data_IF_538363345922
#
_entry.id   IF_538363345922
#
_cell.length_a   1.000
_cell.length_b   1.000
_cell.length_c   1.000
_cell.angle_alpha   90.00
_cell.angle_beta   90.00
_cell.angle_gamma   90.00
#
_symmetry.space_group_name_H-M   'P 1'
#
loop_
_entity.id
_entity.type
_entity.pdbx_description
1 polymer ?
#
# COMPACT_ATOMS: atom_id res chain seq x y z
N UNK A 1 1.82 -39.93 -5.02
CA UNK A 1 1.69 -38.17 -5.81
C UNK A 1 2.84 -37.53 -5.09
N UNK A 2 3.93 -37.53 -5.54
CA UNK A 2 5.42 -36.66 -4.49
C UNK A 2 4.75 -34.85 -4.80
N UNK A 3 4.12 -34.55 -3.81
CA UNK A 3 4.48 -33.12 -3.55
C UNK A 3 5.86 -32.29 -3.86
N UNK A 4 5.90 -32.10 -4.97
CA UNK A 4 7.14 -31.03 -5.11
C UNK A 4 7.24 -29.59 -4.23
N UNK A 5 8.35 -29.74 -3.10
CA UNK A 5 8.60 -28.89 -2.29
C UNK A 5 9.03 -27.62 -3.06
N UNK A 6 8.47 -26.82 -2.78
CA UNK A 6 8.73 -25.24 -3.43
C UNK A 6 10.04 -24.60 -2.68
N UNK A 7 11.27 -24.77 -3.58
CA UNK A 7 12.57 -23.35 -3.02
C UNK A 7 12.47 -22.43 -3.63
N UNK A 8 12.12 -21.49 -2.25
CA UNK A 8 12.00 -20.18 -2.59
C UNK A 8 13.72 -19.37 -2.29
N UNK A 9 14.26 -20.13 -1.97
CA UNK A 9 15.90 -19.86 -1.43
C UNK A 9 16.32 -18.44 -2.28
N UNK A 10 16.06 -18.12 -3.56
CA UNK A 10 16.52 -17.64 -4.23
C UNK A 10 15.87 -15.94 -3.87
N UNK A 11 14.84 -15.62 -3.54
CA UNK A 11 14.37 -14.77 -2.93
C UNK A 11 14.79 -14.05 -1.70
N UNK A 12 15.30 -14.62 -0.90
CA UNK A 12 16.37 -14.19 0.37
C UNK A 12 17.01 -13.01 0.70
N UNK A 13 18.13 -12.75 -0.55
CA UNK A 13 18.78 -11.75 -1.09
C UNK A 13 17.98 -10.40 -0.99
N UNK A 14 16.79 -10.60 -1.16
CA UNK A 14 15.63 -9.38 -1.54
C UNK A 14 15.74 -8.98 -0.30
N UNK A 15 15.66 -8.61 0.71
CA UNK A 15 15.52 -8.42 2.03
C UNK A 15 16.50 -8.88 3.36
N UNK A 16 17.57 -8.00 3.15
CA UNK A 16 18.47 -7.68 4.14
C UNK A 16 18.01 -6.95 5.02
N UNK A 17 17.49 -6.79 6.24
CA UNK A 17 16.89 -5.84 7.47
C UNK A 17 17.81 -5.90 8.82
N UNK A 18 18.71 -4.34 8.88
CA UNK A 18 19.48 -4.49 10.01
C UNK A 18 18.69 -3.58 11.20
N UNK A 19 18.08 -4.15 11.68
CA UNK A 19 17.68 -2.74 13.11
C UNK A 19 19.07 -2.27 13.69
N UNK A 20 18.84 -1.25 13.72
CA UNK A 20 19.87 -0.29 14.52
C UNK A 20 18.99 -0.02 15.74
N UNK A 21 19.59 -0.12 17.02
CA UNK A 21 18.63 -0.37 18.02
C UNK A 21 18.41 1.58 18.33
N UNK A 22 17.04 1.98 18.75
CA UNK A 22 16.79 3.05 19.62
C UNK A 22 16.64 2.59 20.42
N UNK A 23 17.44 3.73 21.45
CA UNK A 23 17.66 4.05 22.40
C UNK A 23 16.21 3.98 23.25
N UNK A 24 15.85 3.72 24.31
CA UNK A 24 14.81 4.35 25.32
C UNK A 24 14.84 5.87 25.43
N UNK A 25 13.87 6.31 25.57
CA UNK A 25 13.49 7.49 26.62
C UNK A 25 12.15 7.35 27.50
N UNK A 26 12.06 7.29 28.03
CA UNK A 26 11.09 6.95 29.50
C UNK A 26 10.52 8.54 29.51
N UNK A 27 9.08 8.52 29.12
CA UNK A 27 8.14 10.03 29.12
C UNK A 27 7.41 9.55 30.49
N UNK A 28 7.26 10.65 31.66
CA UNK A 28 6.22 10.60 32.90
C UNK A 28 5.19 10.74 32.74
N UNK A 29 4.30 10.56 33.43
CA UNK A 29 2.58 10.45 33.47
C UNK A 29 2.80 11.94 34.07
N UNK A 30 1.61 12.56 33.33
CA UNK A 30 0.65 13.94 34.18
C UNK A 30 -0.54 13.77 33.77
N UNK A 31 -1.16 13.55 35.09
CA UNK A 31 -2.34 13.39 35.13
C UNK A 31 -2.77 15.27 35.30
N UNK A 32 -4.19 15.49 34.60
CA UNK A 32 -4.60 16.74 34.34
C UNK A 32 -6.49 16.48 34.70
N UNK A 33 -6.78 16.77 36.09
CA UNK A 33 -8.66 16.65 36.19
C UNK A 33 -8.65 17.70 35.66
N UNK A 34 -10.22 17.31 34.88
CA UNK A 34 -11.13 18.26 33.82
C UNK A 34 -12.19 18.69 35.22
N UNK A 35 -12.88 19.68 35.57
CA UNK A 35 -13.77 19.92 35.96
C UNK A 35 -15.04 20.45 35.45
N UNK A 36 -16.36 20.24 35.24
CA UNK A 36 -17.44 20.36 34.50
C UNK A 36 -18.04 21.86 34.29
N UNK A 37 -18.41 22.32 33.22
CA UNK A 37 -18.91 23.64 32.95
C UNK A 37 -20.26 23.49 32.28
N UNK A 38 -21.03 24.37 32.68
CA UNK A 38 -22.30 24.43 32.59
C UNK A 38 -22.85 24.47 31.45
N UNK A 39 -24.49 24.36 31.14
CA UNK A 39 -25.47 24.34 30.05
C UNK A 39 -25.75 25.48 30.04
N UNK A 40 -25.95 26.22 28.55
CA UNK A 40 -26.21 27.37 27.83
C UNK A 40 -27.34 26.87 27.28
N UNK A 41 -28.21 26.80 27.04
CA UNK A 41 -29.16 26.81 26.20
C UNK A 41 -29.57 27.80 24.63
N UNK A 42 -29.29 27.71 23.48
CA UNK A 42 -28.88 27.99 21.88
C UNK A 42 -30.49 27.48 21.70
N UNK A 43 -30.98 28.35 21.26
CA UNK A 43 -31.98 29.20 20.52
C UNK A 43 -31.68 28.57 18.98
N UNK A 44 -32.50 27.88 18.53
CA UNK A 44 -32.60 27.07 17.14
C UNK A 44 -32.83 28.28 16.31
N UNK A 45 -32.10 28.80 15.20
CA UNK A 45 -32.41 29.35 14.22
C UNK A 45 -32.50 28.87 12.90
N UNK A 46 -33.77 28.46 12.28
CA UNK A 46 -33.99 27.49 11.14
C UNK A 46 -33.40 28.16 9.97
N UNK A 47 -32.43 27.61 9.75
CA UNK A 47 -31.25 27.60 8.00
C UNK A 47 -32.07 26.97 7.15
N UNK A 48 -32.35 27.60 6.44
CA UNK A 48 -32.77 27.26 4.25
C UNK A 48 -31.86 26.58 4.18
N UNK A 49 -31.82 25.68 3.21
CA UNK A 49 -30.77 24.49 3.16
C UNK A 49 -29.74 25.46 2.07
N UNK A 50 -30.38 25.96 0.89
CA UNK A 50 -29.98 26.71 -0.37
C UNK A 50 -28.99 27.75 -0.05
N UNK A 51 -28.71 28.44 1.16
CA UNK A 51 -27.65 29.31 1.60
C UNK A 51 -26.25 28.76 2.26
N UNK A 52 -26.27 27.37 2.45
CA UNK A 52 -25.61 26.52 3.53
C UNK A 52 -25.05 26.01 2.31
N UNK A 53 -25.74 25.33 1.01
CA UNK A 53 -24.91 24.49 -0.15
C UNK A 53 -24.40 25.71 -0.85
N UNK A 54 -24.68 27.06 -1.17
CA UNK A 54 -24.09 27.96 -1.96
C UNK A 54 -22.70 28.32 -1.39
N UNK A 55 -22.97 28.67 0.18
CA UNK A 55 -21.56 29.10 0.99
C UNK A 55 -20.61 27.49 0.86
N UNK A 56 -21.15 26.38 1.22
CA UNK A 56 -20.17 25.52 1.24
C UNK A 56 -19.47 25.33 -0.63
N UNK A 57 -20.23 25.51 -1.62
CA UNK A 57 -19.43 25.44 -3.21
C UNK A 57 -18.59 26.61 -3.24
N UNK A 58 -18.75 28.19 -2.57
CA UNK A 58 -18.25 29.27 -2.24
C UNK A 58 -16.50 28.75 -1.65
N UNK A 59 -17.01 28.04 0.13
CA UNK A 59 -16.01 27.72 0.67
C UNK A 59 -14.91 27.17 -0.08
N UNK A 60 -15.63 25.62 -1.06
CA UNK A 60 -14.69 24.87 -2.23
C UNK A 60 -13.82 25.33 -3.31
N UNK A 61 -14.48 26.33 -4.00
CA UNK A 61 -13.79 27.18 -5.02
C UNK A 61 -12.52 28.15 -4.16
N UNK A 62 -12.21 28.33 -2.99
CA UNK A 62 -11.38 29.30 -2.41
C UNK A 62 -9.84 28.54 -1.90
N UNK A 63 -9.64 27.10 -2.06
CA UNK A 63 -8.48 26.82 -1.52
C UNK A 63 -8.33 25.67 -2.57
N UNK A 64 -7.76 26.27 -4.06
CA UNK A 64 -6.69 26.19 -4.89
C UNK A 64 -5.57 25.41 -4.01
N UNK A 65 -5.58 24.09 -3.37
CA UNK A 65 -4.17 23.61 -2.91
C UNK A 65 -3.63 23.60 -3.95
N UNK A 66 -2.16 23.72 -4.43
CA UNK A 66 -1.48 23.60 -5.27
C UNK A 66 -1.05 22.16 -5.66
N UNK A 67 -1.04 21.72 -6.25
CA UNK A 67 -0.94 20.43 -6.96
C UNK A 67 0.78 19.72 -6.06
N UNK A 68 0.44 18.85 -5.37
CA UNK A 68 2.05 17.78 -5.48
C UNK A 68 2.61 18.01 -6.20
N UNK A 69 3.87 18.56 -6.14
CA UNK A 69 5.14 18.10 -7.10
C UNK A 69 4.73 17.04 -7.45
N UNK A 70 4.99 15.71 -6.55
CA UNK A 70 4.75 14.48 -6.81
C UNK A 70 4.13 13.72 -7.67
N UNK A 71 2.64 14.51 -7.85
CA UNK A 71 1.67 14.00 -8.42
C UNK A 71 2.03 14.58 -9.84
N UNK A 72 3.05 15.52 -10.17
CA UNK A 72 3.08 16.11 -11.58
C UNK A 72 4.58 15.51 -12.13
N UNK A 73 5.43 14.96 -11.35
CA UNK A 73 6.60 14.89 -12.00
C UNK A 73 7.16 13.24 -11.32
N UNK A 74 8.12 12.52 -12.08
CA UNK A 74 8.26 11.16 -11.74
C UNK A 74 9.33 11.05 -11.01
N UNK A 75 10.39 12.05 -10.67
CA UNK A 75 11.18 12.17 -10.02
C UNK A 75 12.39 10.84 -10.04
N UNK A 76 12.76 10.51 -11.13
CA UNK A 76 13.62 9.10 -10.84
C UNK A 76 15.70 9.56 -10.85
N UNK A 77 15.73 10.74 -10.40
CA UNK A 77 17.19 10.79 -10.27
C UNK A 77 17.27 12.59 -9.43
N UNK A 78 18.19 12.75 -8.88
CA UNK A 78 18.29 13.87 -8.58
C UNK A 78 18.94 15.42 -9.41
N UNK A 79 18.01 15.98 -8.80
CA UNK A 79 18.81 17.47 -10.65
C UNK A 79 19.72 17.52 -10.01
N UNK A 80 20.85 17.88 -11.71
CA UNK A 80 21.96 19.07 -11.54
C UNK A 80 23.09 18.04 -10.88
N UNK A 81 23.45 17.08 -10.92
CA UNK A 81 24.96 16.40 -10.19
C UNK A 81 25.44 15.95 -11.26
N UNK A 82 26.57 16.07 -11.72
CA UNK A 82 27.59 15.00 -12.11
C UNK A 82 27.62 13.76 -11.42
N UNK A 83 26.93 12.64 -11.78
CA UNK A 83 26.53 11.75 -11.22
C UNK A 83 27.95 10.42 -11.43
N UNK A 84 28.56 9.47 -10.57
CA UNK A 84 29.25 9.03 -10.46
C UNK A 84 28.82 7.33 -10.59
N UNK A 85 28.99 6.63 -9.69
CA UNK A 85 28.39 5.31 -9.87
C UNK A 85 26.71 4.80 -10.00
N UNK A 86 26.35 4.30 -10.52
CA UNK A 86 24.92 3.79 -10.64
C UNK A 86 24.74 2.96 -9.09
N UNK A 87 23.59 2.75 -8.52
CA UNK A 87 22.91 3.00 -7.51
C UNK A 87 21.67 1.55 -7.54
N UNK A 88 21.36 0.28 -7.67
CA UNK A 88 20.15 -0.45 -7.42
C UNK A 88 19.73 0.20 -6.30
N UNK A 89 18.61 0.59 -6.46
CA UNK A 89 17.57 0.83 -5.32
C UNK A 89 16.05 -0.16 -6.20
N UNK A 90 16.00 -1.15 -4.74
CA UNK A 90 14.68 -1.99 -4.76
C UNK A 90 13.52 -1.35 -4.12
N UNK A 91 12.37 -0.89 -4.46
CA UNK A 91 10.89 -0.81 -3.59
C UNK A 91 10.58 -1.95 -3.55
N UNK A 92 10.44 -2.53 -2.09
CA UNK A 92 9.34 -3.20 -1.71
C UNK A 92 7.96 -2.77 -1.24
N UNK A 93 7.56 -3.06 -1.95
CA UNK A 93 6.06 -2.93 -2.04
C UNK A 93 4.90 -3.56 -1.47
N UNK A 94 4.48 -3.75 0.10
CA UNK A 94 2.96 -4.41 0.23
C UNK A 94 2.34 -3.90 0.12
N UNK A 95 1.16 -4.25 -1.08
CA UNK A 95 0.04 -3.86 -1.40
C UNK A 95 -1.19 -4.41 -0.04
N UNK A 96 -1.05 -4.00 0.82
CA UNK A 96 -2.11 -4.67 2.43
C UNK A 96 -3.51 -4.21 1.61
N UNK A 97 -4.28 -4.76 2.09
CA UNK A 97 -5.73 -4.83 1.58
C UNK A 97 -6.29 -3.35 2.32
N UNK A 98 -5.52 -2.88 3.74
CA UNK A 98 -6.08 -1.54 4.00
C UNK A 98 -5.16 -0.56 4.46
N UNK A 99 -3.64 -1.37 4.55
CA UNK A 99 -2.20 -0.66 4.62
C UNK A 99 -1.38 -0.91 3.29
N UNK A 100 -0.47 0.29 2.61
CA UNK A 100 0.00 -0.25 1.93
C UNK A 100 1.26 0.55 2.85
N UNK A 101 2.76 -0.65 2.98
CA UNK A 101 3.82 -0.45 3.55
C UNK A 101 5.06 -0.63 2.28
N UNK A 102 5.78 0.24 2.19
CA UNK A 102 6.85 0.82 1.17
C UNK A 102 8.14 0.83 2.08
N UNK A 103 9.27 0.01 1.42
CA UNK A 103 10.75 0.12 2.26
C UNK A 103 11.58 0.20 0.77
N UNK A 104 13.08 1.22 0.59
CA UNK A 104 13.71 1.23 -0.59
C UNK A 104 14.71 0.67 0.51
N UNK A 105 15.31 -0.39 -0.79
CA UNK A 105 16.79 -1.00 -0.12
C UNK A 105 17.56 -0.59 -1.05
N UNK A 106 18.76 -0.05 -0.76
CA UNK A 106 20.47 0.11 -1.04
C UNK A 106 20.63 -1.30 -1.17
N UNK A 107 20.94 -2.34 -3.01
CA UNK A 107 21.61 -4.01 -1.96
C UNK A 107 22.72 -3.70 -2.32
N UNK A 108 23.91 -2.36 -2.36
CA UNK A 108 24.77 -2.62 -3.03
C UNK A 108 25.36 -2.30 -0.75
N UNK A 109 24.49 -1.21 -0.25
CA UNK A 109 24.92 -1.21 0.84
C UNK A 109 24.33 -1.58 2.12
N UNK A 110 23.76 -2.37 1.86
CA UNK A 110 22.84 -3.16 2.37
C UNK A 110 22.09 -2.80 3.75
N UNK A 111 21.12 -1.65 3.12
CA UNK A 111 20.45 -0.48 3.90
C UNK A 111 19.21 -0.70 3.41
N UNK A 112 17.91 -0.79 4.47
CA UNK A 112 16.73 -1.04 3.50
C UNK A 112 16.26 0.65 4.19
N UNK A 113 15.17 1.23 4.15
CA UNK A 113 14.44 2.29 4.73
C UNK A 113 13.46 2.58 4.16
N UNK A 114 12.45 2.54 5.75
CA UNK A 114 10.75 2.70 5.44
C UNK A 114 10.92 3.99 4.99
N UNK A 115 9.85 4.31 4.20
CA UNK A 115 9.24 5.04 3.43
C UNK A 115 8.17 5.91 4.58
N UNK A 116 7.97 7.15 4.89
CA UNK A 116 7.41 8.10 5.58
C UNK A 116 6.30 8.63 4.65
N UNK A 117 5.18 8.30 4.78
CA UNK A 117 3.61 9.25 4.06
C UNK A 117 3.31 10.48 4.76
N UNK A 118 4.31 11.27 5.77
CA UNK A 118 4.33 11.81 6.26
C UNK A 118 2.47 12.28 6.50
N UNK A 119 1.72 13.46 5.85
CA UNK A 119 0.54 13.68 6.21
C UNK A 119 -0.49 12.57 5.58
N UNK A 120 -0.48 11.79 4.83
CA UNK A 120 -0.78 10.86 3.71
C UNK A 120 -0.82 9.62 5.09
N UNK A 121 -0.04 9.12 5.37
CA UNK A 121 -0.01 8.23 6.77
C UNK A 121 -0.79 7.81 8.15
N UNK A 122 -0.68 6.91 8.58
CA UNK A 122 -1.84 7.02 9.98
C UNK A 122 -1.14 7.71 10.68
N UNK A 123 -2.40 8.26 11.71
CA UNK A 123 -1.62 9.32 12.54
C UNK A 123 -1.21 8.71 13.74
N UNK A 124 -1.39 7.05 13.81
CA UNK A 124 -0.53 6.56 14.74
C UNK A 124 0.93 6.02 14.02
N UNK A 125 0.94 5.89 12.82
CA UNK A 125 2.05 5.12 12.30
C UNK A 125 2.81 5.52 10.86
N UNK A 126 3.32 6.62 10.58
CA UNK A 126 3.15 7.39 9.56
C UNK A 126 3.93 6.55 7.95
N UNK A 127 4.46 5.20 8.43
CA UNK A 127 5.00 4.10 7.51
C UNK A 127 3.81 2.95 7.25
N UNK A 128 2.18 3.50 7.29
CA UNK A 128 1.11 2.92 6.46
C UNK A 128 0.04 3.88 6.23
N UNK A 129 0.29 3.55 4.68
CA UNK A 129 -0.40 4.55 3.92
C UNK A 129 -1.81 3.74 3.64
N UNK A 130 -2.61 4.35 3.51
CA UNK A 130 -4.32 3.55 3.31
C UNK A 130 -4.17 3.59 2.13
N UNK A 131 -4.61 1.73 1.75
CA UNK A 131 -4.34 1.31 0.51
C UNK A 131 -6.00 1.70 -0.68
N UNK A 132 -6.02 3.37 -0.77
CA UNK A 132 -7.03 4.13 -1.45
C UNK A 132 -6.26 5.30 -2.32
N UNK A 133 -7.40 5.33 -3.69
CA UNK A 133 -7.07 6.38 -4.68
C UNK A 133 -7.97 7.37 -4.02
N UNK A 134 -7.74 8.60 -3.84
CA UNK A 134 -8.33 9.40 -3.58
C UNK A 134 -8.63 10.20 -4.80
N UNK A 135 -9.56 11.81 -4.71
CA UNK A 135 -10.01 12.76 -5.90
C UNK A 135 -9.70 13.73 -4.50
N UNK A 136 -8.46 14.97 -4.65
CA UNK A 136 -8.83 16.33 -4.16
C UNK A 136 -8.84 17.28 -5.40
N UNK A 137 -9.52 18.28 -5.11
CA UNK A 137 -9.85 19.40 -6.45
C UNK A 137 -9.95 18.28 -7.78
N UNK A 138 -10.72 17.34 -8.18
CA UNK A 138 -10.79 16.55 -9.38
C UNK A 138 -9.02 16.02 -10.01
N UNK A 139 -8.67 15.77 -8.39
CA UNK A 139 -7.29 15.12 -8.90
C UNK A 139 -7.24 14.19 -8.53
N UNK A 140 -5.89 12.93 -9.03
CA UNK A 140 -6.00 11.80 -8.38
C UNK A 140 -4.28 11.82 -7.54
N UNK A 141 -4.96 11.62 -5.95
CA UNK A 141 -4.09 11.73 -4.97
C UNK A 141 -3.97 10.64 -3.71
N UNK A 142 -2.99 10.29 -3.13
CA UNK A 142 -2.85 9.94 -1.70
C UNK A 142 -4.18 10.38 -1.07
N UNK A 143 -4.47 9.43 0.12
CA UNK A 143 -5.63 9.65 0.59
C UNK A 143 -5.55 9.53 2.38
N UNK A 144 -5.97 10.38 3.14
CA UNK A 144 -5.84 10.14 4.80
C UNK A 144 -7.28 8.98 4.68
N UNK A 145 -7.03 7.86 5.92
CA UNK A 145 -8.06 7.19 6.24
C UNK A 145 -9.61 7.76 6.64
N UNK A 146 -9.36 8.41 7.07
CA UNK A 146 -10.63 9.82 7.59
C UNK A 146 -11.29 10.10 6.53
N UNK A 147 -10.51 10.25 5.21
CA UNK A 147 -10.93 11.23 4.14
C UNK A 147 -12.49 10.84 3.68
N UNK A 148 -13.20 11.04 3.24
CA UNK A 148 -14.73 10.47 2.82
C UNK A 148 -14.86 10.60 1.10
N UNK A 149 -13.57 11.45 0.74
CA UNK A 149 -13.19 11.60 -0.78
C UNK A 149 -12.12 10.50 -1.12
N UNK A 150 -12.67 9.34 -1.70
CA UNK A 150 -12.09 8.08 -1.92
C UNK A 150 -12.55 7.61 -3.40
N UNK A 151 -11.95 7.73 -4.42
CA UNK A 151 -12.33 6.57 -5.28
C UNK A 151 -12.54 5.38 -5.14
N UNK A 152 -11.54 4.48 -4.72
CA UNK A 152 -12.13 3.12 -4.69
C UNK A 152 -11.02 2.70 -3.38
N UNK A 153 -11.50 1.69 -2.00
CA UNK A 153 -10.73 1.03 -1.40
C UNK A 153 -10.89 -0.36 -2.02
N UNK A 154 -10.40 -1.27 -1.17
CA UNK A 154 -10.51 -2.69 -1.61
C UNK A 154 -9.26 -2.73 -2.98
N UNK A 155 -8.66 -2.58 -3.08
CA UNK A 155 -7.87 -2.48 -4.39
C UNK A 155 -6.97 -3.72 -4.66
N UNK A 156 -6.50 -4.55 -3.40
CA UNK A 156 -5.90 -6.20 -3.49
C UNK A 156 -6.49 -7.09 -3.55
N UNK A 157 -7.97 -6.97 -3.36
CA UNK A 157 -8.94 -7.74 -3.27
C UNK A 157 -9.71 -7.84 -4.56
N UNK A 158 -10.06 -6.35 -5.16
CA UNK A 158 -10.28 -6.47 -6.47
C UNK A 158 -8.90 -7.53 -7.95
N UNK A 159 -7.79 -6.80 -7.35
CA UNK A 159 -6.92 -7.53 -8.40
C UNK A 159 -7.22 -9.50 -8.05
N UNK A 160 -7.34 -9.95 -7.08
CA UNK A 160 -7.45 -10.89 -6.46
C UNK A 160 -9.27 -11.63 -6.91
N UNK A 161 -10.11 -11.09 -6.78
CA UNK A 161 -11.18 -11.64 -7.23
C UNK A 161 -11.82 -11.51 -8.62
N UNK A 162 -11.86 -10.09 -8.95
CA UNK A 162 -12.37 -9.58 -9.98
C UNK A 162 -10.94 -8.63 -10.84
N UNK A 163 -10.20 -9.00 -11.45
CA UNK A 163 -9.39 -8.18 -12.12
C UNK A 163 -9.90 -6.88 -13.04
N UNK A 164 -10.68 -7.74 -13.87
CA UNK A 164 -11.39 -6.97 -15.04
C UNK A 164 -12.86 -6.85 -15.29
N UNK A 165 -13.07 -6.64 -13.64
CA UNK A 165 -14.47 -6.06 -13.47
C UNK A 165 -14.85 -4.94 -13.67
N UNK A 166 -15.22 -3.86 -14.56
CA UNK A 166 -15.72 -2.38 -14.15
C UNK A 166 -16.18 -2.22 -13.58
N UNK A 167 -15.69 -1.36 -13.02
CA UNK A 167 -16.32 -0.58 -11.63
C UNK A 167 -16.74 1.09 -12.20
N UNK A 168 -17.81 1.44 -11.37
CA UNK A 168 -18.41 2.65 -11.77
C UNK A 168 -17.74 3.71 -10.83
N UNK A 169 -16.96 4.55 -11.59
CA UNK A 169 -16.55 5.82 -10.39
C UNK A 169 -17.53 7.17 -10.73
N UNK A 170 -18.32 7.45 -9.54
CA UNK A 170 -19.07 8.09 -9.76
C UNK A 170 -18.46 9.95 -9.52
N UNK A 171 -17.85 10.34 -10.19
CA UNK A 171 -17.62 11.21 -10.56
C UNK A 171 -18.03 12.20 -11.65
N UNK A 172 -18.47 13.47 -11.52
CA UNK A 172 -19.49 14.07 -12.85
C UNK A 172 -19.54 13.72 -14.41
N UNK A 173 -18.73 12.17 -14.87
CA UNK A 173 -18.84 11.72 -15.82
C UNK A 173 -19.02 10.36 -15.69
N UNK A 174 -20.09 9.35 -16.01
CA UNK A 174 -19.39 7.58 -16.26
C UNK A 174 -18.38 7.33 -16.58
N UNK A 175 -17.14 7.30 -15.55
CA UNK A 175 -15.76 6.72 -15.96
C UNK A 175 -15.84 5.12 -15.20
N UNK A 176 -15.85 4.43 -16.62
CA UNK A 176 -16.05 2.76 -16.41
C UNK A 176 -14.55 2.45 -16.31
N UNK A 177 -13.60 2.06 -14.82
CA UNK A 177 -12.18 1.42 -15.04
C UNK A 177 -12.32 0.02 -14.57
N UNK A 178 -11.38 -0.69 -14.46
CA UNK A 178 -10.83 -2.07 -14.33
C UNK A 178 -10.59 -1.87 -12.58
N UNK A 179 -10.66 -3.37 -11.70
CA UNK A 179 -10.03 -3.30 -10.46
C UNK A 179 -8.22 -2.95 -11.01
N UNK A 180 -7.91 -3.70 -11.82
CA UNK A 180 -6.65 -3.84 -12.30
C UNK A 180 -6.07 -2.14 -12.75
N UNK A 181 -6.99 -0.88 -13.07
CA UNK A 181 -6.85 -0.62 -13.69
C UNK A 181 -6.36 0.96 -12.41
N UNK A 182 -7.02 0.70 -11.69
CA UNK A 182 -7.39 1.37 -10.46
C UNK A 182 -6.10 1.55 -9.69
N UNK A 183 -5.79 -0.28 -9.08
CA UNK A 183 -4.19 -0.62 -8.44
C UNK A 183 -3.35 -0.21 -9.21
N UNK A 184 -2.98 -0.34 -10.33
CA UNK A 184 -1.95 0.67 -11.45
C UNK A 184 -1.91 2.16 -11.68
N UNK A 185 -2.87 2.85 -11.18
CA UNK A 185 -3.12 4.00 -10.47
C UNK A 185 -2.52 4.25 -9.31
N UNK A 186 -3.04 3.74 -8.19
CA UNK A 186 -2.33 3.57 -6.95
C UNK A 186 -0.75 3.37 -7.20
N UNK A 187 -0.48 2.32 -7.65
CA UNK A 187 0.91 2.31 -7.51
C UNK A 187 1.64 3.38 -8.29
N UNK A 188 1.17 3.93 -9.27
CA UNK A 188 1.92 4.99 -9.78
C UNK A 188 2.00 5.88 -9.07
N UNK A 189 0.62 6.88 -8.18
CA UNK A 189 1.07 7.70 -7.64
C UNK A 189 1.87 7.68 -6.15
N UNK A 190 2.26 6.20 -5.63
CA UNK A 190 2.97 5.96 -4.78
C UNK A 190 4.14 5.59 -5.06
N UNK A 191 4.35 4.93 -6.23
CA UNK A 191 6.01 5.28 -6.45
C UNK A 191 6.54 6.49 -6.67
N UNK A 192 5.74 7.49 -7.61
CA UNK A 192 5.75 8.93 -7.65
C UNK A 192 6.07 9.40 -6.11
N UNK A 193 5.34 9.34 -4.88
CA UNK A 193 5.48 9.87 -4.17
C UNK A 193 6.97 9.38 -3.67
N UNK A 194 6.94 8.13 -3.21
CA UNK A 194 8.43 7.22 -3.00
C UNK A 194 9.31 8.10 -3.35
N UNK A 195 9.63 7.85 -4.34
CA UNK A 195 10.88 8.92 -5.15
C UNK A 195 11.39 10.05 -5.00
N UNK A 196 10.05 11.13 -5.17
CA UNK A 196 9.97 12.14 -4.67
C UNK A 196 10.32 12.43 -2.74
N UNK A 197 9.92 11.71 -1.82
CA UNK A 197 10.41 12.23 -0.48
C UNK A 197 11.63 10.98 -0.72
N UNK A 198 12.20 10.08 -1.02
CA UNK A 198 13.49 9.41 -1.18
C UNK A 198 14.18 10.69 -1.66
N UNK A 199 14.13 11.23 -2.42
CA UNK A 199 15.05 12.82 -3.44
C UNK A 199 15.14 13.74 -2.22
N UNK A 200 13.93 13.97 -1.46
CA UNK A 200 14.00 14.99 -0.62
C UNK A 200 15.12 14.45 0.82
N UNK A 201 14.85 12.99 1.22
CA UNK A 201 14.99 13.15 2.81
C UNK A 201 16.77 12.03 2.65
N UNK A 202 16.96 11.56 1.70
CA UNK A 202 18.17 10.98 1.12
C UNK A 202 19.14 11.50 0.51
N UNK A 203 19.33 12.72 0.10
CA UNK A 203 20.19 13.31 -1.17
C UNK A 203 21.49 13.64 -0.20
N UNK A 204 21.81 13.62 1.43
CA UNK A 204 23.07 13.45 1.82
C UNK A 204 23.95 12.19 1.69
N UNK A 205 23.48 11.39 1.33
CA UNK A 205 24.06 9.90 0.52
C UNK A 205 23.85 9.51 -0.48
N UNK A 206 22.66 10.10 -1.46
CA UNK A 206 22.94 9.60 -3.01
C UNK A 206 22.30 10.67 -3.95
N UNK A 207 22.84 11.96 -3.53
CA UNK A 207 22.42 12.84 -4.44
C UNK A 207 23.74 12.75 -5.96
N UNK A 208 24.99 12.27 -5.56
CA UNK A 208 25.71 12.06 -6.83
C UNK A 208 26.27 10.29 -6.93
N UNK A 209 25.07 10.09 -7.23
CA UNK A 209 24.82 8.50 -8.04
C UNK A 209 23.53 8.58 -8.49
N UNK A 210 23.96 7.63 -9.32
CA UNK A 210 22.83 7.34 -10.64
C UNK A 210 22.30 6.02 -9.65
N UNK A 211 20.90 6.62 -9.72
CA UNK A 211 19.67 5.86 -8.98
C UNK A 211 18.95 5.12 -10.25
N UNK A 212 19.26 3.54 -10.24
CA UNK A 212 18.30 2.05 -10.83
C UNK A 212 17.48 1.51 -9.93
N UNK A 213 16.54 2.09 -10.29
CA UNK A 213 15.21 1.79 -9.69
C UNK A 213 14.48 0.50 -10.21
N UNK A 214 14.28 -0.62 -8.94
CA UNK A 214 13.27 -1.89 -9.45
C UNK A 214 12.41 -1.95 -8.54
N UNK A 215 10.89 -2.91 -8.70
CA UNK A 215 10.24 -2.84 -8.16
C UNK A 215 9.83 -4.35 -7.29
N UNK A 216 9.51 -4.60 -6.28
CA UNK A 216 9.18 -6.01 -5.90
C UNK A 216 7.77 -5.87 -5.24
N UNK A 217 6.38 -6.00 -6.11
CA UNK A 217 5.05 -6.17 -5.76
C UNK A 217 4.59 -7.69 -4.64
N UNK A 218 4.80 -7.50 -3.41
CA UNK A 218 4.12 -8.38 -2.96
C UNK A 218 2.74 -9.17 -3.14
N UNK A 219 3.09 -10.58 -3.34
CA UNK A 219 1.44 -11.25 -3.86
C UNK A 219 0.90 -12.33 -2.70
N UNK A 220 -0.24 -12.17 -2.26
CA UNK A 220 -0.27 -13.37 -1.05
C UNK A 220 0.03 -15.07 -1.39
N UNK A 221 0.74 -15.58 -0.98
CA UNK A 221 1.27 -16.82 -1.45
C UNK A 221 -0.08 -17.64 -2.15
N UNK A 222 -1.31 -18.55 -1.81
CA UNK A 222 -2.25 -19.10 -2.35
C UNK A 222 -2.28 -18.25 -3.67
N UNK A 223 -2.48 -17.26 -4.00
CA UNK A 223 -2.45 -16.70 -5.08
C UNK A 223 -0.84 -16.61 -6.12
N UNK A 224 -0.35 -16.88 -5.84
CA UNK A 224 1.32 -17.04 -6.24
C UNK A 224 1.62 -18.28 -7.46
N UNK A 225 0.71 -18.71 -7.34
CA UNK A 225 1.09 -20.33 -7.99
C UNK A 225 -0.84 -20.15 -9.13
N UNK A 226 -1.50 -18.91 -9.31
CA UNK A 226 -2.90 -18.68 -10.12
C UNK A 226 -1.97 -17.95 -10.91
N UNK A 227 -1.92 -18.38 -12.06
CA UNK A 227 -1.41 -17.39 -13.06
C UNK A 227 -1.93 -16.23 -13.47
N UNK A 228 -3.84 -16.55 -13.44
CA UNK A 228 -4.44 -15.35 -13.83
C UNK A 228 -4.47 -14.10 -12.69
N UNK A 229 -4.23 -14.44 -11.41
CA UNK A 229 -3.87 -13.61 -10.51
C UNK A 229 -2.45 -12.95 -10.60
N UNK A 230 -1.47 -13.71 -10.70
CA UNK A 230 -0.11 -13.48 -10.84
C UNK A 230 0.09 -12.48 -12.23
N UNK A 231 -0.67 -12.51 -13.43
CA UNK A 231 -0.78 -11.78 -14.26
C UNK A 231 -1.34 -10.57 -14.14
N UNK A 232 -2.63 -10.06 -13.26
CA UNK A 232 -3.28 -9.43 -12.69
C UNK A 232 -2.38 -8.68 -12.18
N UNK A 233 -1.81 -9.33 -11.02
CA UNK A 233 -0.38 -8.16 -10.16
C UNK A 233 0.42 -7.49 -11.05
N UNK A 234 1.03 -8.44 -11.74
CA UNK A 234 2.28 -8.29 -13.11
C UNK A 234 2.01 -6.81 -13.64
N UNK A 235 0.61 -7.25 -14.40
CA UNK A 235 -0.07 -6.39 -14.88
C UNK A 235 -0.04 -5.26 -14.11
N UNK A 236 -0.84 -4.45 -13.25
CA UNK A 236 -0.85 -3.64 -12.76
C UNK A 236 0.08 -2.82 -11.90
N UNK A 237 1.43 -3.57 -11.74
CA UNK A 237 3.01 -3.19 -11.27
C UNK A 237 3.70 -2.47 -12.77
N UNK A 238 3.30 -3.65 -13.69
CA UNK A 238 3.75 -2.75 -15.14
C UNK A 238 3.47 -1.71 -15.35
N UNK A 239 2.05 -1.72 -15.44
CA UNK A 239 1.09 0.05 -16.15
C UNK A 239 1.28 0.79 -15.21
N UNK A 240 1.14 0.78 -13.89
CA UNK A 240 1.53 1.65 -12.66
C UNK A 240 3.13 1.95 -12.83
N UNK A 241 4.26 1.12 -13.08
CA UNK A 241 5.51 1.63 -13.34
C UNK A 241 5.40 2.65 -14.66
N UNK A 242 5.11 2.51 -15.42
CA UNK A 242 5.03 3.09 -16.82
C UNK A 242 4.20 4.61 -16.21
N UNK A 243 3.32 4.56 -16.11
CA UNK A 243 2.12 6.06 -15.45
C UNK A 243 3.07 6.24 -14.69
N UNK A 244 4.31 5.98 -13.84
CA UNK A 244 4.63 7.01 -12.56
C UNK A 244 6.09 7.49 -13.31
N UNK A 245 6.38 7.17 -14.29
CA UNK A 245 7.69 7.51 -15.43
C UNK A 245 7.22 8.95 -15.90
N UNK A 246 5.77 8.90 -16.71
CA UNK A 246 4.90 9.64 -17.43
C UNK A 246 5.47 11.16 -16.76
N UNK A 247 5.84 12.25 -17.44
CA UNK A 247 5.58 13.79 -16.40
C UNK A 247 4.10 13.91 -16.80
N UNK A 248 3.85 15.15 -15.99
CA UNK A 248 2.35 15.20 -15.69
C UNK A 248 1.46 14.41 -15.03
N UNK A 249 0.16 14.71 -15.02
CA UNK A 249 -0.54 14.27 -14.38
C UNK A 249 -1.13 12.89 -14.57
N UNK A 250 -1.08 12.40 -13.53
CA UNK A 250 -1.98 10.99 -13.47
C UNK A 250 -3.05 10.85 -13.61
N UNK A 251 -3.63 10.76 -14.41
CA UNK A 251 -5.44 10.67 -14.55
C UNK A 251 -6.20 9.50 -15.04
N UNK A 252 -7.46 9.08 -15.04
CA UNK A 252 -8.29 7.81 -15.40
C UNK A 252 -8.00 7.67 -16.58
N UNK A 253 -8.13 8.86 -17.76
CA UNK A 253 -8.12 8.83 -19.55
C UNK A 253 -6.41 7.88 -19.43
N UNK A 254 -5.80 8.95 -18.87
CA UNK A 254 -4.16 8.42 -18.99
C UNK A 254 -3.62 6.51 -18.77
N UNK A 255 -4.62 6.38 -17.26
CA UNK A 255 -4.48 4.83 -16.99
C UNK A 255 -5.13 4.00 -18.50
N UNK A 256 -6.23 4.57 -19.13
CA UNK A 256 -7.20 3.58 -19.63
C UNK A 256 -6.17 3.59 -21.07
N UNK A 257 -5.46 4.48 -21.66
CA UNK A 257 -4.85 4.46 -22.58
C UNK A 257 -3.98 3.38 -22.19
N UNK A 258 -3.17 3.39 -21.05
CA UNK A 258 -1.91 3.14 -20.82
C UNK A 258 -2.56 1.15 -21.01
N UNK A 259 -3.84 0.80 -20.42
CA UNK A 259 -4.57 -0.54 -20.74
C UNK A 259 -4.67 -0.98 -22.18
N UNK A 260 -5.10 0.13 -23.05
CA UNK A 260 -5.48 -0.01 -24.38
C UNK A 260 -3.96 -0.77 -24.72
N UNK A 261 -2.90 0.23 -24.42
CA UNK A 261 -1.60 -0.02 -25.33
C UNK A 261 -1.19 -1.39 -24.59
N UNK A 262 -1.52 -1.82 -23.40
CA UNK A 262 -0.74 -3.19 -22.99
C UNK A 262 -1.52 -4.08 -23.56
N UNK A 263 -2.17 -4.20 -24.07
CA UNK A 263 -3.31 -4.92 -25.01
C UNK A 263 -2.36 -5.01 -26.43
N UNK A 264 -1.74 -4.62 -27.26
CA UNK A 264 -0.97 -4.12 -28.29
C UNK A 264 0.51 -5.18 -27.82
N UNK A 265 0.60 -6.38 -27.97
CA UNK A 265 1.69 -7.34 -28.15
C UNK A 265 2.77 -6.75 -28.42
N UNK A 266 2.93 -5.68 -29.99
CA UNK A 266 3.91 -5.11 -30.33
C UNK A 266 4.30 -3.70 -29.90
N UNK A 267 3.76 -3.49 -29.21
CA UNK A 267 3.85 -1.75 -28.24
C UNK A 267 4.41 -2.04 -27.42
N UNK A 268 5.64 -2.88 -26.84
CA UNK A 268 6.32 -2.87 -25.80
C UNK A 268 6.43 -1.59 -24.97
N UNK A 269 6.06 -1.28 -23.69
CA UNK A 269 6.17 -0.43 -23.13
C UNK A 269 7.24 0.75 -23.19
N UNK A 270 8.33 0.55 -23.70
CA UNK A 270 9.75 0.52 -22.91
C UNK A 270 10.21 0.37 -21.73
N UNK A 271 9.70 -1.24 -21.44
CA UNK A 271 9.94 -0.52 -19.59
C UNK A 271 10.97 -2.58 -19.50
N UNK A 272 11.67 -2.28 -18.82
CA UNK A 272 12.90 -3.26 -18.83
C UNK A 272 11.92 -3.83 -17.65
N UNK A 273 11.15 -5.72 -18.34
CA UNK A 273 10.32 -6.18 -17.33
C UNK A 273 11.37 -6.75 -16.28
N UNK A 274 12.13 -6.71 -16.16
CA UNK A 274 13.50 -7.74 -15.40
C UNK A 274 13.71 -6.61 -13.71
N UNK A 275 12.99 -5.69 -14.16
CA UNK A 275 12.70 -4.45 -12.89
C UNK A 275 11.69 -4.94 -12.09
N UNK A 276 11.04 -5.35 -12.84
CA UNK A 276 9.26 -5.38 -12.09
C UNK A 276 8.91 -6.80 -11.51
N UNK A 277 9.10 -7.06 -10.54
CA UNK A 277 8.77 -8.70 -10.33
C UNK A 277 7.49 -8.49 -9.12
N UNK A 278 6.84 -10.02 -9.42
CA UNK A 278 5.76 -10.10 -8.27
C UNK A 278 6.07 -11.37 -7.56
N UNK A 279 6.39 -11.14 -5.93
CA UNK A 279 7.04 -12.01 -4.95
C UNK A 279 5.87 -12.30 -3.74
N UNK A 280 6.10 -13.65 -3.33
CA UNK A 280 4.82 -13.79 -2.65
C UNK A 280 5.08 -13.44 -1.05
N UNK A 281 4.50 -12.67 -0.19
CA UNK A 281 4.45 -11.94 0.36
C UNK A 281 5.05 -12.53 1.83
N UNK A 282 5.17 -13.64 1.99
CA UNK A 282 5.49 -15.05 3.14
C UNK A 282 7.09 -15.11 2.76
N UNK A 283 7.41 -14.52 1.57
CA UNK A 283 8.76 -14.92 1.47
C UNK A 283 9.55 -13.67 1.59
N UNK A 284 9.04 -12.69 1.85
CA UNK A 284 9.78 -11.38 2.07
C UNK A 284 9.44 -11.26 4.20
N UNK A 285 8.84 -11.71 4.70
CA UNK A 285 8.14 -11.95 5.99
C UNK A 285 9.35 -13.08 6.66
N UNK A 286 9.59 -13.92 5.90
CA UNK A 286 10.74 -15.15 6.51
C UNK A 286 12.22 -14.66 6.24
N UNK A 287 12.08 -14.10 4.89
CA UNK A 287 13.58 -13.44 4.69
C UNK A 287 13.73 -12.66 5.67
N UNK A 288 12.81 -11.80 6.26
CA UNK A 288 13.36 -11.04 7.91
C UNK A 288 13.47 -11.70 8.79
N UNK A 289 13.08 -12.68 8.92
CA UNK A 289 13.53 -13.48 10.46
C UNK A 289 14.16 -14.35 10.17
N UNK A 290 15.15 -14.80 8.81
CA UNK A 290 15.91 -15.71 8.04
C UNK A 290 16.69 -15.16 8.46
N UNK A 291 17.31 -14.05 8.67
CA UNK A 291 18.26 -12.80 8.07
C UNK A 291 18.62 -12.21 10.13
N UNK A 292 17.47 -12.44 10.93
CA UNK A 292 17.66 -11.79 12.35
C UNK A 292 18.69 -12.62 13.11
N UNK A 293 18.62 -12.04 14.32
CA UNK A 293 19.74 -13.10 15.49
C UNK A 293 18.54 -13.78 16.23
N UNK A 294 17.27 -14.28 16.07
CA UNK A 294 15.95 -14.41 16.86
C UNK A 294 15.55 -15.65 15.77
N UNK A 295 17.07 -15.60 14.60
CA UNK A 295 16.71 -16.68 13.86
C UNK A 295 17.08 -18.74 14.46
N UNK A 296 15.79 -19.43 14.06
CA UNK A 296 16.33 -21.16 14.96
C UNK A 296 16.27 -21.87 13.45
N UNK A 297 16.87 -22.75 13.63
CA UNK A 297 16.27 -24.06 12.36
C UNK A 297 15.19 -24.37 12.50
N UNK A 298 14.63 -25.44 11.76
CA UNK A 298 13.77 -26.43 11.72
C UNK A 298 12.95 -25.86 11.43
N UNK A 299 11.33 -26.53 12.15
CA UNK A 299 10.02 -26.42 11.52
C UNK A 299 9.44 -25.12 12.06
N UNK A 300 8.45 -24.22 11.38
CA UNK A 300 7.91 -22.98 11.59
C UNK A 300 7.24 -22.50 11.40
N UNK A 301 5.94 -22.02 12.12
CA UNK A 301 4.50 -21.66 11.74
C UNK A 301 4.61 -20.32 11.25
N UNK A 302 4.39 -19.59 10.83
CA UNK A 302 3.92 -17.98 10.11
C UNK A 302 2.76 -18.08 10.38
N UNK A 303 2.10 -16.93 11.15
CA UNK A 303 0.66 -16.36 10.96
C UNK A 303 0.48 -15.12 10.71
N UNK A 304 0.04 -14.20 9.60
CA UNK A 304 0.00 -13.19 9.51
C UNK A 304 -1.21 -13.07 9.54
N UNK A 305 -1.86 -11.66 10.58
CA UNK A 305 -3.44 -11.34 10.54
C UNK A 305 -3.29 -10.06 9.53
N UNK A 306 -3.92 -10.12 8.95
CA UNK A 306 -4.27 -9.48 8.23
C UNK A 306 -5.26 -7.98 8.25
N UNK A 307 -6.13 -7.12 8.01
CA UNK A 307 -7.08 -6.36 8.02
C UNK A 307 -8.53 -7.70 7.67
N UNK A 308 -8.29 -8.16 6.64
CA UNK A 308 -9.30 -8.79 5.77
C UNK A 308 -9.10 -10.53 6.09
N UNK A 309 -7.76 -10.82 5.68
CA UNK A 309 -7.27 -12.06 5.66
C UNK A 309 -6.43 -12.85 6.84
N UNK A 310 -6.31 -13.58 7.49
CA UNK A 310 -5.49 -14.29 8.18
C UNK A 310 -4.98 -15.30 7.45
N UNK A 311 -3.40 -15.27 7.32
CA UNK A 311 -2.70 -16.37 6.35
C UNK A 311 -1.49 -16.96 7.27
N UNK A 312 -1.70 -17.91 7.12
CA UNK A 312 -1.06 -19.55 7.87
C UNK A 312 -0.18 -20.01 6.82
N UNK A 313 1.26 -19.94 7.41
CA UNK A 313 2.27 -20.62 6.44
C UNK A 313 2.80 -21.26 7.04
N UNK A 314 3.51 -22.74 6.35
CA UNK A 314 4.19 -23.68 7.60
C UNK A 314 5.50 -24.02 6.91
N UNK A 315 6.56 -23.86 6.89
CA UNK A 315 7.89 -23.67 6.06
C UNK A 315 8.64 -24.20 6.84
N UNK A 316 9.98 -24.82 6.55
CA UNK A 316 11.76 -25.40 6.98
C UNK A 316 12.56 -24.54 6.46
N UNK A 317 13.10 -23.90 7.51
CA UNK A 317 14.58 -23.20 7.82
C UNK A 317 15.79 -23.70 8.22
N UNK A 318 16.69 -24.05 7.17
CA UNK A 318 17.82 -24.83 7.25
C UNK A 318 19.04 -24.06 7.25
N UNK A 319 19.93 -24.02 7.43
CA UNK A 319 21.64 -23.87 6.51
C UNK A 319 22.31 -24.70 6.30
N UNK A 320 22.68 -24.36 4.46
CA UNK A 320 23.33 -25.31 3.57
C UNK A 320 24.20 -24.42 3.12
N UNK A 321 25.62 -25.05 3.17
CA UNK A 321 26.96 -24.30 2.24
C UNK A 321 26.99 -22.65 2.85
N UNK A 322 26.44 -22.37 4.25
CA UNK A 322 26.53 -20.59 4.62
C UNK A 322 25.20 -20.34 3.92
N UNK A 323 24.93 -20.72 3.26
CA UNK A 323 23.04 -20.21 2.86
C UNK A 323 22.01 -20.50 3.49
N UNK A 324 21.14 -19.35 3.66
CA UNK A 324 19.89 -19.53 4.41
C UNK A 324 18.96 -20.42 3.18
N UNK A 325 18.23 -21.72 3.83
CA UNK A 325 16.96 -21.94 3.00
C UNK A 325 15.94 -22.29 3.51
N UNK A 326 15.11 -21.92 2.95
CA UNK A 326 13.80 -22.48 3.29
C UNK A 326 12.57 -23.17 2.20
N UNK A 327 12.33 -24.31 2.54
CA UNK A 327 11.15 -24.91 1.88
C UNK A 327 9.84 -24.63 2.57
N UNK A 328 8.81 -23.90 1.83
CA UNK A 328 7.44 -23.82 1.75
C UNK A 328 6.82 -24.89 1.99
N UNK A 329 6.38 -25.49 2.83
CA UNK A 329 4.93 -26.93 3.40
C UNK A 329 3.98 -26.50 2.30
N UNK A 330 3.40 -25.83 3.66
CA UNK A 330 1.87 -25.24 3.12
C UNK A 330 1.43 -24.09 3.47
N UNK A 331 -0.12 -23.45 2.94
CA UNK A 331 0.12 -21.96 3.08
C UNK A 331 -1.55 -21.69 3.01
N UNK A 332 -2.08 -21.52 3.84
CA UNK A 332 -3.81 -21.38 3.58
C UNK A 332 -4.08 -19.39 4.29
N UNK A 333 -5.25 -19.57 3.38
CA UNK A 333 -5.71 -18.21 3.32
C UNK A 333 -7.05 -17.80 3.92
N UNK A 334 -7.49 -17.34 5.18
CA UNK A 334 -8.84 -17.42 5.37
C UNK A 334 -9.53 -16.01 5.76
N UNK A 335 -10.79 -15.48 5.31
CA UNK A 335 -11.33 -14.03 5.57
C UNK A 335 -11.46 -13.95 7.22
N UNK A 336 -10.61 -14.28 8.05
CA UNK A 336 -10.56 -13.85 9.61
C UNK A 336 -9.60 -12.50 10.13
N UNK A 337 -9.28 -11.95 9.28
CA UNK A 337 -8.73 -10.89 9.57
C UNK A 337 -9.17 -9.83 10.72
N UNK A 338 -8.86 -8.99 10.74
CA UNK A 338 -9.09 -8.15 11.90
C UNK A 338 -10.49 -7.43 11.94
N UNK A 339 -10.61 -6.79 10.93
CA UNK A 339 -11.66 -6.32 10.07
C UNK A 339 -13.21 -6.90 10.27
N UNK A 340 -13.07 -8.32 9.77
CA UNK A 340 -14.34 -9.23 9.59
C UNK A 340 -14.45 -9.64 11.17
N UNK A 341 -13.53 -9.55 11.94
CA UNK A 341 -14.10 -9.59 13.57
C UNK A 341 -14.66 -8.34 13.87
N UNK A 342 -13.94 -7.37 13.59
CA UNK A 342 -14.66 -6.38 13.97
C UNK A 342 -16.56 -6.39 13.88
N UNK A 343 -16.25 -6.54 12.16
CA UNK A 343 -17.56 -6.37 11.47
C UNK A 343 -18.99 -7.86 12.11
N UNK A 344 -18.08 -9.10 12.48
CA UNK A 344 -18.96 -10.34 13.21
C UNK A 344 -19.67 -9.55 14.75
N UNK A 345 -18.92 -8.89 15.21
CA UNK A 345 -19.03 -7.88 16.77
C UNK A 345 -20.09 -7.49 16.65
N UNK A 346 -20.03 -6.22 15.55
CA UNK A 346 -21.11 -5.13 15.23
C UNK A 346 -22.25 -6.08 15.19
N UNK A 347 -22.22 -7.35 14.04
CA UNK A 347 -23.32 -7.55 14.00
C UNK A 347 -24.38 -8.46 14.43
N UNK A 348 -22.84 -8.92 15.47
CA UNK A 348 -23.72 -9.67 17.22
C UNK A 348 -23.90 -8.62 18.07
N UNK A 349 -23.83 -7.55 17.98
CA UNK A 349 -24.38 -6.42 18.99
C UNK A 349 -25.38 -5.75 18.55
N UNK A 350 -25.29 -5.68 16.98
CA UNK A 350 -27.13 -4.95 16.23
C UNK A 350 -28.02 -6.34 16.61
N UNK A 351 -27.88 -7.36 16.34
CA UNK A 351 -29.08 -8.40 16.92
C UNK A 351 -29.38 -8.67 18.35
N UNK A 352 -28.05 -8.24 19.22
CA UNK A 352 -28.35 -8.34 20.60
C UNK A 352 -29.54 -6.66 21.21
N UNK A 353 -29.27 -5.59 20.23
CA UNK A 353 -30.25 -4.36 20.66
C UNK A 353 -31.27 -4.57 19.91
N UNK A 354 -31.61 -5.26 18.86
CA UNK A 354 -32.92 -5.68 18.23
C UNK A 354 -33.64 -6.49 18.65
N UNK A 355 -33.17 -7.53 19.67
CA UNK A 355 -33.99 -8.22 20.52
C UNK A 355 -34.06 -7.67 22.01
N UNK A 356 -33.28 -6.83 21.87
CA UNK A 356 -33.57 -6.37 23.61
C UNK A 356 -34.65 -5.32 23.12
N UNK A 357 -35.12 -4.39 22.24
CA UNK A 357 -36.21 -3.65 21.95
C UNK A 357 -37.42 -4.13 22.00
N UNK A 358 -37.50 -5.09 21.01
CA UNK A 358 -38.06 -5.78 20.97
C UNK A 358 -39.11 -6.33 22.45
N UNK A 359 -38.37 -6.51 23.38
CA UNK A 359 -38.61 -7.28 24.71
C UNK A 359 -39.21 -5.89 25.39
N UNK A 360 -38.89 -4.88 25.68
CA UNK A 360 -39.04 -3.44 26.50
C UNK A 360 -40.54 -3.05 25.85
N UNK A 361 -40.96 -3.25 24.39
CA UNK A 361 -42.35 -2.34 23.62
C UNK A 361 -43.03 -3.86 24.24
N UNK A 362 -42.57 -4.75 24.47
CA UNK A 362 -44.16 -5.58 25.02
C UNK A 362 -44.65 -5.42 26.76
#
# INVERSE_FOLDING_TARGET
>A
MADKKKDWSHFGNFFCIHNEESSKKSVAQGEQSRKPSDSKKASVKENHPEKTEKRFIAKLKKISKAIPPFLLEPNLQFPETEKSEPVDLVIGFDLGTAWTKIVVQDTSRRRAIAVSFKEYGSTHNPFLLPTRVGISDGHLTLCKREDPHHICKDLKISLIEKPEQRMEIIDNEELTVTGCALAAIFIAIVLRYVRHWFIESQADIYKNNLLRWQLNLGIPVKNYDNKQIKDAFHKAALIGWWLSEQKGEITLTSSKKAFEKSKDSNLQLGIHREYINVVPEVAAEVAGYAYSDLREEGLHLLVDIGATTLDVSTFILNTKDGENRYGFLSAEIGRYGAFELHRSRLEAFRIFINSWSRTILK
#
